data_IF_988772213028
#
_entry.id   IF_988772213028
#
_cell.length_a   1.000
_cell.length_b   1.000
_cell.length_c   1.000
_cell.angle_alpha   90.00
_cell.angle_beta   90.00
_cell.angle_gamma   90.00
#
_symmetry.space_group_name_H-M   'P 1'
#
loop_
_entity.id
_entity.type
_entity.pdbx_description
1 polymer ?
#
# COMPACT_ATOMS: atom_id res chain seq x y z
N UNK A 1 -11.86 -21.67 4.00
CA UNK A 1 -12.45 -20.14 4.02
C UNK A 1 -12.08 -19.68 6.02
N UNK A 2 -11.61 -18.57 6.06
CA UNK A 2 -10.71 -18.40 7.54
C UNK A 2 -11.81 -17.63 8.40
N UNK A 3 -11.72 -16.27 7.85
CA UNK A 3 -12.98 -15.61 8.29
C UNK A 3 -14.10 -15.65 7.68
N UNK A 4 -15.34 -16.07 8.75
CA UNK A 4 -16.74 -16.33 8.63
C UNK A 4 -17.61 -15.12 8.88
N UNK A 5 -17.00 -14.67 9.92
CA UNK A 5 -17.87 -13.39 10.81
C UNK A 5 -16.91 -12.51 11.19
N UNK A 6 -17.29 -11.41 11.03
CA UNK A 6 -16.80 -10.22 11.78
C UNK A 6 -17.63 -8.48 11.90
N UNK A 7 -17.52 -7.66 12.98
CA UNK A 7 -18.09 -6.64 13.19
C UNK A 7 -17.40 -5.84 12.07
N UNK A 8 -18.08 -5.03 11.40
CA UNK A 8 -17.44 -3.64 11.01
C UNK A 8 -18.03 -2.23 11.14
N UNK A 9 -17.54 -1.68 11.30
CA UNK A 9 -17.17 -0.18 11.92
C UNK A 9 -16.74 0.48 10.72
N UNK A 10 -17.27 1.68 10.68
CA UNK A 10 -16.99 2.78 9.61
C UNK A 10 -17.04 4.17 10.32
N UNK A 11 -16.02 4.86 10.43
CA UNK A 11 -16.29 5.77 11.18
C UNK A 11 -15.77 7.16 10.05
N UNK A 12 -15.56 8.22 10.38
CA UNK A 12 -14.73 9.52 10.08
C UNK A 12 -13.81 9.90 11.05
N UNK A 13 -12.58 9.38 11.01
CA UNK A 13 -12.03 10.69 11.68
C UNK A 13 -11.54 11.91 11.65
N UNK A 14 -10.93 12.46 12.95
CA UNK A 14 -11.48 13.76 13.24
C UNK A 14 -10.35 14.63 12.09
N UNK A 15 -11.01 15.13 10.74
CA UNK A 15 -10.04 16.09 10.27
C UNK A 15 -11.15 16.95 9.52
N UNK A 16 -9.91 17.74 9.06
CA UNK A 16 -10.48 19.32 8.52
C UNK A 16 -11.61 19.21 7.71
N UNK A 17 -12.45 20.36 8.18
CA UNK A 17 -13.44 20.49 7.32
C UNK A 17 -13.83 20.74 5.69
N UNK A 18 -13.84 19.80 5.30
CA UNK A 18 -14.03 19.77 3.80
C UNK A 18 -13.06 18.33 3.22
N UNK A 19 -12.47 18.06 3.91
CA UNK A 19 -11.78 16.69 3.51
C UNK A 19 -11.92 15.66 4.18
N UNK A 20 -13.47 15.31 4.02
CA UNK A 20 -13.99 14.12 4.81
C UNK A 20 -13.31 12.74 4.05
N UNK A 21 -12.65 12.13 5.10
CA UNK A 21 -12.12 10.61 4.50
C UNK A 21 -13.04 9.82 6.01
N UNK A 22 -12.84 8.48 5.15
CA UNK A 22 -13.61 7.38 5.82
C UNK A 22 -12.71 6.42 6.30
N UNK A 23 -12.78 5.75 7.27
CA UNK A 23 -12.04 4.80 8.04
C UNK A 23 -13.14 3.29 8.08
N UNK A 24 -12.45 2.15 7.50
CA UNK A 24 -13.53 1.26 8.13
C UNK A 24 -12.41 0.50 9.27
N UNK A 25 -13.15 -0.60 9.80
CA UNK A 25 -12.13 -1.96 10.44
C UNK A 25 -13.66 -2.74 10.36
N UNK A 26 -12.28 -4.30 10.36
CA UNK A 26 -13.44 -5.51 10.72
C UNK A 26 -12.65 -6.08 12.25
N UNK A 27 -13.72 -6.28 13.25
CA UNK A 27 -12.90 -7.16 14.15
C UNK A 27 -13.63 -8.30 14.18
N UNK A 28 -12.23 -9.43 14.00
CA UNK A 28 -12.66 -10.71 13.89
C UNK A 28 -12.94 -11.17 14.89
N UNK A 29 -13.32 -12.43 14.69
CA UNK A 29 -14.22 -13.46 15.63
C UNK A 29 -12.58 -14.90 15.54
N UNK A 30 -11.61 -14.23 14.46
CA UNK A 30 -10.64 -15.63 14.31
C UNK A 30 -9.48 -14.58 14.55
N UNK A 31 -8.33 -15.74 14.95
CA UNK A 31 -6.80 -15.22 14.90
C UNK A 31 -6.71 -15.14 13.82
N UNK A 32 -6.16 -14.30 12.94
CA UNK A 32 -5.36 -14.72 11.33
C UNK A 32 -3.64 -14.38 11.55
N UNK A 33 -3.10 -14.52 12.60
CA UNK A 33 -1.74 -14.73 12.81
C UNK A 33 -0.77 -15.42 11.70
N UNK A 34 -1.48 -16.24 11.56
CA UNK A 34 -0.69 -17.29 10.84
C UNK A 34 -0.72 -17.26 9.31
N UNK A 35 -1.97 -16.34 8.73
CA UNK A 35 -2.18 -15.95 7.43
C UNK A 35 -1.24 -14.91 6.90
N UNK A 36 -0.59 -14.61 8.10
CA UNK A 36 0.54 -12.74 7.65
C UNK A 36 1.22 -13.12 6.75
N UNK A 37 2.17 -14.40 7.44
CA UNK A 37 3.50 -14.48 6.70
C UNK A 37 3.00 -14.62 4.58
N UNK A 38 1.74 -15.27 4.44
CA UNK A 38 1.66 -15.48 3.29
C UNK A 38 1.11 -14.20 2.77
N UNK A 39 0.18 -13.63 3.39
CA UNK A 39 0.10 -11.97 3.32
C UNK A 39 1.27 -11.07 2.87
N UNK A 40 2.35 -11.15 3.42
CA UNK A 40 3.60 -10.95 3.11
C UNK A 40 4.37 -11.03 2.05
N UNK A 41 4.10 -12.08 1.99
CA UNK A 41 4.66 -13.45 0.46
C UNK A 41 4.28 -12.58 -0.97
N UNK A 42 3.12 -12.10 -0.97
CA UNK A 42 2.36 -12.10 -2.11
C UNK A 42 1.79 -10.40 -2.25
N UNK A 43 2.13 -9.86 -0.61
CA UNK A 43 1.21 -8.32 -1.30
C UNK A 43 2.60 -7.63 -1.26
N UNK A 44 3.13 -7.15 -2.13
CA UNK A 44 4.28 -6.13 -2.70
C UNK A 44 4.36 -5.11 -2.14
N UNK A 45 5.19 -4.82 -1.44
CA UNK A 45 5.46 -3.19 -1.27
C UNK A 45 4.69 -3.36 0.86
N UNK A 46 4.04 -4.51 0.95
CA UNK A 46 4.08 -4.56 2.34
C UNK A 46 4.93 -4.60 3.46
N UNK A 47 4.48 -4.19 4.68
CA UNK A 47 5.63 -4.04 5.84
C UNK A 47 4.89 -5.07 6.77
N UNK A 48 5.67 -5.99 6.99
CA UNK A 48 5.71 -6.89 8.35
C UNK A 48 6.11 -6.77 9.39
N UNK A 49 5.64 -6.76 10.15
CA UNK A 49 6.39 -6.28 12.11
C UNK A 49 6.15 -7.45 12.55
N UNK A 50 7.37 -8.63 13.26
CA UNK A 50 7.42 -9.86 13.46
C UNK A 50 6.99 -9.43 15.21
N UNK A 51 7.52 -8.68 15.69
CA UNK A 51 7.67 -8.42 16.86
C UNK A 51 6.48 -7.51 17.52
N UNK A 52 5.46 -6.97 16.68
CA UNK A 52 3.49 -6.54 16.84
C UNK A 52 3.34 -7.46 15.31
N UNK A 53 2.65 -8.31 15.71
CA UNK A 53 2.52 -9.32 14.51
C UNK A 53 1.22 -8.91 13.46
N UNK A 54 2.01 -7.95 12.72
CA UNK A 54 0.96 -6.86 12.01
C UNK A 54 1.41 -6.90 10.77
N UNK A 55 0.91 -6.81 9.72
CA UNK A 55 1.25 -6.29 8.00
C UNK A 55 0.75 -5.36 7.96
N UNK A 56 1.44 -4.16 7.54
CA UNK A 56 0.82 -2.73 6.96
C UNK A 56 0.94 -2.56 5.51
N UNK A 57 0.23 -2.34 4.57
CA UNK A 57 0.32 -2.26 2.77
C UNK A 57 -0.68 -0.78 2.85
N UNK A 58 -0.13 -0.11 1.58
CA UNK A 58 -1.06 0.82 0.61
C UNK A 58 -1.10 0.53 -0.93
N UNK A 59 -2.50 0.52 -1.08
CA UNK A 59 -3.44 0.14 -2.15
C UNK A 59 -4.20 1.31 -2.76
N UNK A 60 -3.60 1.81 -3.65
CA UNK A 60 -4.82 2.78 -4.47
C UNK A 60 -5.12 4.32 -3.38
N UNK A 61 -3.72 4.69 -2.74
CA UNK A 61 -3.99 5.55 -1.73
C UNK A 61 -4.72 5.09 -0.03
N UNK A 62 -5.10 4.15 -0.30
CA UNK A 62 -5.51 3.57 0.91
C UNK A 62 -4.24 2.72 2.09
N UNK A 63 -4.59 3.26 3.07
CA UNK A 63 -3.86 2.79 4.24
C UNK A 63 -4.13 1.41 4.92
N UNK A 64 -3.68 0.15 4.74
CA UNK A 64 -4.50 -0.79 4.90
C UNK A 64 -3.67 -1.71 6.15
N UNK A 65 -4.12 -1.86 7.36
CA UNK A 65 -3.48 -2.54 8.38
C UNK A 65 -4.37 -3.69 8.63
N UNK A 66 -3.60 -5.03 8.38
CA UNK A 66 -4.13 -6.60 8.93
C UNK A 66 -3.26 -6.79 10.38
N UNK A 67 -4.24 -7.00 11.52
CA UNK A 67 -3.67 -7.50 13.05
C UNK A 67 -4.37 -9.22 12.86
N UNK A 68 -3.65 -9.48 13.76
CA UNK A 68 -4.58 -11.01 14.49
C UNK A 68 -6.06 -11.15 14.84
N UNK A 69 -6.61 -9.57 15.34
CA UNK A 69 -8.09 -9.55 15.88
C UNK A 69 -8.65 -8.54 14.40
N UNK A 70 -8.06 -8.04 14.00
CA UNK A 70 -8.47 -6.75 12.91
C UNK A 70 -8.12 -6.69 11.73
N UNK A 71 -8.67 -6.56 11.02
CA UNK A 71 -8.22 -5.56 9.33
C UNK A 71 -8.69 -4.02 9.33
N UNK A 72 -8.05 -3.10 9.56
CA UNK A 72 -8.39 -1.70 9.12
C UNK A 72 -7.96 -1.17 7.27
N UNK A 73 -8.71 -0.51 7.04
CA UNK A 73 -8.43 0.63 6.22
C UNK A 73 -8.70 1.92 6.20
N UNK A 74 -7.82 3.04 5.84
CA UNK A 74 -8.29 4.54 5.68
C UNK A 74 -8.05 4.84 4.48
N UNK A 75 -8.17 6.73 4.88
CA UNK A 75 -7.67 7.61 3.71
C UNK A 75 -9.11 6.97 2.64
N UNK A 76 -10.11 6.44 3.08
CA UNK A 76 -11.26 6.15 1.66
C UNK A 76 -12.01 7.68 1.63
N UNK A 77 -12.75 7.60 0.32
CA UNK A 77 -13.22 8.70 -0.44
C UNK A 77 -14.73 8.58 0.93
N UNK A 78 -15.58 7.74 0.58
CA UNK A 78 -16.78 7.73 1.01
C UNK A 78 -17.12 6.12 1.95
N UNK A 79 -17.76 6.51 3.00
CA UNK A 79 -18.80 5.39 3.26
C UNK A 79 -18.96 3.79 2.89
N UNK A 80 -19.28 3.94 1.63
CA UNK A 80 -19.12 3.06 0.81
C UNK A 80 -18.33 2.07 0.12
N UNK A 81 -17.54 3.18 -0.28
CA UNK A 81 -16.18 2.80 -0.69
C UNK A 81 -15.42 2.00 0.32
N UNK A 82 -15.11 2.46 1.64
CA UNK A 82 -14.61 1.73 2.64
C UNK A 82 -15.44 0.53 3.44
N UNK A 83 -16.77 0.15 2.88
CA UNK A 83 -17.24 -1.18 3.19
C UNK A 83 -16.41 -2.11 2.37
N UNK A 84 -17.06 -1.73 1.15
CA UNK A 84 -16.46 -2.50 -0.25
C UNK A 84 -14.86 -2.82 -0.22
N UNK A 85 -14.22 -2.04 -0.29
CA UNK A 85 -12.75 -2.18 0.24
C UNK A 85 -12.27 -3.27 1.20
N UNK A 86 -13.15 -2.68 2.54
CA UNK A 86 -12.74 -4.14 3.71
C UNK A 86 -13.48 -5.57 3.12
N UNK A 87 -14.45 -5.78 2.42
CA UNK A 87 -14.87 -7.03 2.59
C UNK A 87 -13.95 -7.28 1.03
N UNK A 88 -13.34 -6.41 0.26
CA UNK A 88 -12.57 -7.08 -0.29
C UNK A 88 -11.01 -7.58 -0.27
N UNK A 89 -10.60 -6.54 1.22
CA UNK A 89 -9.26 -7.22 2.21
C UNK A 89 -9.70 -8.73 2.79
N UNK A 90 -10.84 -8.71 3.20
CA UNK A 90 -11.97 -10.04 3.86
C UNK A 90 -11.00 -11.01 2.84
N UNK A 91 -12.18 -11.13 1.85
CA UNK A 91 -12.00 -12.03 0.48
C UNK A 91 -10.29 -12.25 0.32
N UNK A 92 -9.56 -11.35 0.35
CA UNK A 92 -8.12 -11.53 -0.06
C UNK A 92 -7.25 -12.36 0.81
N UNK A 93 -7.79 -12.02 2.30
CA UNK A 93 -7.62 -12.94 3.19
C UNK A 93 -7.65 -14.24 3.22
N UNK A 94 -8.96 -14.59 2.93
CA UNK A 94 -9.50 -16.02 3.23
C UNK A 94 -9.30 -16.91 1.40
N UNK A 95 -8.96 -15.79 0.27
CA UNK A 95 -8.32 -16.47 -1.00
C UNK A 95 -6.88 -16.87 -0.60
N UNK A 96 -5.83 -16.14 -0.03
CA UNK A 96 -4.55 -16.07 0.50
C UNK A 96 -4.52 -17.59 1.58
N UNK A 97 -5.18 -17.86 2.37
CA UNK A 97 -5.65 -18.98 3.30
C UNK A 97 -5.87 -20.12 2.78
N UNK A 98 -6.43 -20.24 1.75
CA UNK A 98 -7.22 -21.17 1.15
C UNK A 98 -5.79 -21.90 -0.06
N UNK A 99 -5.37 -20.93 -0.31
CA UNK A 99 -3.85 -21.10 -1.48
C UNK A 99 -2.37 -21.25 -0.16
N UNK A 100 -2.48 -21.65 0.93
CA UNK A 100 -1.55 -21.35 1.55
C UNK A 100 -0.21 -22.31 1.46
N UNK A 101 -0.91 -23.61 1.14
CA UNK A 101 -0.16 -25.04 0.69
C UNK A 101 0.58 -24.43 -0.64
N UNK A 102 0.50 -23.55 -1.60
CA UNK A 102 1.20 -23.14 -3.18
C UNK A 102 1.87 -21.98 -2.52
N UNK A 103 2.06 -21.36 -1.23
CA UNK A 103 2.79 -20.44 -1.57
C UNK A 103 3.68 -20.18 -0.27
N UNK A 104 4.93 -20.18 -0.50
CA UNK A 104 5.95 -19.82 0.47
C UNK A 104 6.28 -18.44 1.23
N UNK A 105 5.81 -19.53 2.72
CA UNK A 105 5.54 -17.82 3.90
C UNK A 105 6.89 -16.86 3.63
N UNK A 106 6.62 -15.68 3.87
CA UNK A 106 7.80 -14.72 3.95
C UNK A 106 7.91 -14.15 5.58
N UNK A 107 8.66 -13.79 6.15
CA UNK A 107 8.71 -12.94 7.24
C UNK A 107 9.47 -12.16 7.30
N UNK A 108 10.30 -11.59 5.85
CA UNK A 108 10.81 -10.99 6.04
C UNK A 108 10.38 -9.45 6.01
N UNK A 109 10.96 -8.45 6.93
CA UNK A 109 10.86 -7.12 7.32
C UNK A 109 10.96 -6.19 5.63
N UNK A 110 10.35 -6.47 4.55
CA UNK A 110 9.99 -5.68 3.60
C UNK A 110 9.70 -4.06 3.96
N UNK A 111 11.20 -3.78 4.34
CA UNK A 111 10.73 -1.90 4.88
C UNK A 111 10.59 -1.05 3.54
N UNK A 112 9.24 -0.29 3.56
CA UNK A 112 9.49 0.39 1.93
C UNK A 112 10.56 1.14 2.15
N UNK A 113 11.19 1.57 1.12
CA UNK A 113 12.50 2.26 0.54
C UNK A 113 12.63 3.42 1.29
N UNK A 114 13.46 3.95 1.61
CA UNK A 114 13.53 5.05 2.17
C UNK A 114 13.71 6.43 1.14
N UNK A 115 13.11 7.33 1.69
CA UNK A 115 12.90 9.09 0.66
C UNK A 115 14.34 9.12 -0.21
N UNK A 116 15.21 9.11 0.74
CA UNK A 116 16.89 9.52 0.06
C UNK A 116 17.37 7.63 -0.55
N UNK A 117 16.80 6.91 -0.60
CA UNK A 117 17.51 5.94 -1.09
C UNK A 117 16.17 5.98 -2.55
N UNK A 118 14.97 6.30 -2.88
CA UNK A 118 14.66 6.20 -3.94
C UNK A 118 15.29 7.53 -4.78
N UNK A 119 15.41 9.31 -4.28
CA UNK A 119 15.85 9.53 -4.45
C UNK A 119 17.25 9.79 -5.05
N UNK A 120 17.89 9.15 -4.62
CA UNK A 120 19.33 8.87 -5.57
C UNK A 120 19.44 8.21 -6.35
N UNK A 121 18.38 7.33 -6.96
CA UNK A 121 17.44 6.52 -8.21
C UNK A 121 17.38 7.37 -9.06
N UNK A 122 16.60 8.36 -8.52
CA UNK A 122 16.19 9.09 -10.08
C UNK A 122 17.28 9.99 -10.84
N UNK A 123 16.54 10.54 -11.59
CA UNK A 123 17.91 11.02 -13.06
C UNK A 123 18.16 12.72 -11.97
N UNK A 124 17.78 13.01 -11.51
CA UNK A 124 17.89 14.38 -10.67
C UNK A 124 18.20 15.40 -11.30
N UNK A 125 17.34 15.60 -12.79
CA UNK A 125 17.62 16.67 -13.34
C UNK A 125 16.03 17.98 -13.27
N UNK A 126 15.41 17.37 -12.04
CA UNK A 126 14.19 18.63 -11.95
C UNK A 126 13.94 18.94 -13.31
N UNK A 127 13.31 18.49 -14.02
CA UNK A 127 13.15 19.08 -15.71
C UNK A 127 11.53 19.28 -15.44
N UNK A 128 10.99 18.14 -14.20
CA UNK A 128 9.81 19.09 -14.07
C UNK A 128 8.62 18.28 -14.80
N UNK A 129 8.97 17.84 -15.89
CA UNK A 129 8.17 16.75 -16.70
C UNK A 129 6.98 15.85 -16.60
N UNK A 130 7.00 15.19 -15.05
CA UNK A 130 5.95 14.80 -14.56
C UNK A 130 5.09 15.34 -13.32
N UNK A 131 5.15 16.76 -13.73
CA UNK A 131 4.15 17.91 -13.14
C UNK A 131 4.84 18.47 -11.71
N UNK A 132 6.09 17.41 -11.26
CA UNK A 132 6.49 18.03 -10.08
C UNK A 132 7.59 19.10 -9.74
N UNK A 133 7.36 19.78 -8.50
CA UNK A 133 8.43 20.90 -8.28
C UNK A 133 9.73 20.50 -8.70
N UNK A 134 10.44 19.44 -8.28
CA UNK A 134 11.79 18.76 -8.34
C UNK A 134 11.30 17.29 -8.08
N UNK A 135 12.54 16.37 -8.12
CA UNK A 135 12.69 14.94 -8.40
C UNK A 135 12.75 14.71 -6.94
N UNK A 136 13.11 15.52 -5.82
CA UNK A 136 12.83 15.19 -4.62
C UNK A 136 11.13 15.30 -3.86
N UNK A 137 10.52 16.23 -4.62
CA UNK A 137 8.72 16.29 -4.13
C UNK A 137 8.29 14.94 -5.17
N UNK A 138 9.35 14.29 -6.47
CA UNK A 138 8.77 13.16 -6.94
C UNK A 138 9.00 12.12 -6.00
N UNK A 139 10.26 11.86 -5.46
CA UNK A 139 10.65 10.87 -4.53
C UNK A 139 9.31 10.91 -3.35
N UNK A 140 9.29 11.94 -2.66
CA UNK A 140 8.65 12.07 -1.54
C UNK A 140 7.50 11.70 -1.91
N UNK A 141 6.65 12.07 -2.99
CA UNK A 141 5.13 11.82 -3.04
C UNK A 141 5.09 10.13 -3.62
N UNK A 142 6.29 9.38 -4.00
CA UNK A 142 6.50 8.15 -4.47
C UNK A 142 6.93 7.18 -3.47
N UNK A 143 7.63 7.06 -2.64
CA UNK A 143 7.42 6.67 -1.50
C UNK A 143 5.92 6.27 -0.02
N UNK A 144 5.58 7.82 -0.84
CA UNK A 144 3.82 8.30 -0.07
C UNK A 144 3.08 6.90 -0.83
N UNK A 145 3.27 7.21 -2.07
CA UNK A 145 2.50 6.05 -2.91
C UNK A 145 1.24 7.19 -3.29
N UNK A 146 1.48 8.65 -3.46
CA UNK A 146 0.87 9.62 -4.87
C UNK A 146 0.96 9.34 -5.77
N UNK A 147 2.04 8.99 -6.01
CA UNK A 147 2.51 9.27 -7.75
C UNK A 147 2.84 7.77 -8.19
N UNK A 148 2.98 7.57 -9.12
CA UNK A 148 3.57 6.30 -9.92
C UNK A 148 5.11 6.25 -10.24
N UNK A 149 5.71 5.67 -10.85
CA UNK A 149 7.50 5.44 -11.32
C UNK A 149 7.27 5.86 -12.95
N UNK A 150 6.06 5.19 -13.44
CA UNK A 150 5.86 5.45 -14.76
C UNK A 150 4.91 7.04 -14.95
N UNK A 151 4.52 7.59 -14.42
CA UNK A 151 4.48 8.97 -14.16
C UNK A 151 5.74 9.95 -14.90
N UNK A 152 6.83 9.70 -14.25
CA UNK A 152 8.09 10.49 -14.82
C UNK A 152 8.96 9.74 -16.28
N UNK A 153 8.56 10.47 -17.32
CA UNK A 153 9.10 10.09 -18.51
C UNK A 153 10.27 9.85 -18.54
N UNK A 154 10.71 10.74 -17.85
CA UNK A 154 12.44 10.59 -18.63
C UNK A 154 13.21 9.24 -17.75
N UNK A 155 12.72 8.90 -17.15
CA UNK A 155 12.88 7.12 -16.42
C UNK A 155 12.50 6.44 -17.38
N UNK A 156 11.94 6.41 -18.37
CA UNK A 156 11.58 5.65 -19.88
C UNK A 156 12.63 5.82 -20.65
N UNK A 157 14.05 6.65 -20.59
CA UNK A 157 14.52 7.00 -21.53
C UNK A 157 15.70 5.25 -21.37
N UNK A 158 16.25 4.97 -22.14
CA UNK A 158 17.15 4.02 -22.39
C UNK A 158 18.27 4.32 -20.92
N UNK A 159 18.77 5.03 -20.94
CA UNK A 159 20.44 5.61 -20.14
C UNK A 159 19.13 5.81 -18.40
N UNK A 160 17.86 5.65 -18.49
CA UNK A 160 17.93 5.17 -17.09
C UNK A 160 17.06 3.70 -16.51
N UNK A 161 17.00 2.98 -17.85
CA UNK A 161 16.77 1.54 -17.79
C UNK A 161 17.04 1.25 -16.65
N UNK A 162 18.10 0.99 -15.82
CA UNK A 162 18.67 0.03 -15.26
C UNK A 162 18.07 0.92 -13.59
N UNK A 163 18.55 1.70 -13.39
CA UNK A 163 17.80 2.82 -12.37
C UNK A 163 16.01 2.46 -12.04
N UNK A 164 15.30 2.50 -13.48
CA UNK A 164 13.98 1.64 -13.64
C UNK A 164 14.05 0.36 -13.06
N UNK A 165 14.39 -0.69 -13.16
CA UNK A 165 14.19 -1.84 -13.00
C UNK A 165 14.48 -2.16 -11.50
N UNK A 166 15.60 -1.16 -11.23
CA UNK A 166 15.66 -0.95 -9.57
C UNK A 166 14.89 -0.35 -8.90
N UNK A 167 14.39 0.55 -9.24
CA UNK A 167 12.78 1.10 -8.56
C UNK A 167 11.79 0.29 -8.32
N UNK A 168 11.66 -0.31 -9.49
CA UNK A 168 10.64 -1.13 -9.72
C UNK A 168 10.89 -2.63 -8.48
N UNK A 169 11.95 -3.43 -8.74
CA UNK A 169 12.13 -4.08 -7.36
C UNK A 169 11.67 -3.60 -6.35
N UNK A 170 12.19 -2.55 -5.99
CA UNK A 170 11.86 -1.64 -4.85
C UNK A 170 10.57 -1.30 -4.45
N UNK A 171 9.59 -1.00 -5.14
CA UNK A 171 8.66 -0.47 -4.85
C UNK A 171 7.53 -1.80 -5.15
N UNK A 172 7.57 -2.09 -5.74
CA UNK A 172 6.75 -3.01 -6.24
C UNK A 172 5.77 -2.64 -7.91
N UNK A 173 6.52 -3.74 -8.62
CA UNK A 173 5.28 -3.17 -9.83
C UNK A 173 3.39 -3.02 -10.19
N UNK A 174 3.66 -1.75 -9.67
CA UNK A 174 1.84 -1.47 -9.77
C UNK A 174 1.75 -0.89 -8.17
N UNK A 175 1.87 0.35 -8.20
CA UNK A 175 2.04 1.32 -7.08
C UNK A 175 0.86 2.29 -7.68
N UNK A 176 -0.45 2.02 -7.53
CA UNK A 176 -1.33 3.03 -8.46
C UNK A 176 -0.94 4.37 -7.57
N UNK A 177 -0.96 5.29 -8.43
CA UNK A 177 -0.85 6.83 -8.19
C UNK A 177 -2.13 7.26 -7.50
N UNK A 178 -2.08 7.80 -6.29
CA UNK A 178 -3.52 8.99 -5.79
C UNK A 178 -3.54 9.90 -7.36
N UNK A 179 -4.96 9.72 -7.49
CA UNK A 179 -5.70 10.81 -8.38
C UNK A 179 -5.47 12.29 -7.72
N UNK A 180 -5.20 13.04 -8.93
CA UNK A 180 -5.05 14.37 -9.14
C UNK A 180 -5.49 14.93 -8.05
N UNK A 181 -5.79 15.44 -7.20
CA UNK A 181 -5.87 16.28 -6.43
C UNK A 181 -5.88 17.57 -7.61
N UNK A 182 -7.19 18.00 -8.04
CA UNK A 182 -7.09 19.37 -9.07
C UNK A 182 -7.63 20.26 -8.35
N UNK A 183 -6.81 21.82 -8.07
CA UNK A 183 -7.16 22.26 -7.39
C UNK A 183 -7.99 23.72 -8.04
#
# INVERSE_FOLDING_TARGET
MLIETYNLQVFTPPCDPGTERFSAFARLTVDIREVLPYLNATLRGAAYNAAAPALTWKKGGHNIAFHPDRIAVSNVADREAAIQELEGLIKLVNHTWERRAEIEPSHDVHRRPGLMEVYKLLPRSNCKACGEASCFVFANKLVASHVRLQDCPVLDELQHAEQRATLTGMLGEEMPAMGRREM
#
